data_IF_634186482384
#
_entry.id   IF_634186482384
#
_cell.length_a   1.000
_cell.length_b   1.000
_cell.length_c   1.000
_cell.angle_alpha   90.00
_cell.angle_beta   90.00
_cell.angle_gamma   90.00
#
_symmetry.space_group_name_H-M   'P 1'
#
loop_
_entity.id
_entity.type
_entity.pdbx_description
1 polymer ?
#
# COMPACT_ATOMS: atom_id res chain seq x y z
N UNK A 1 16.87 11.39 17.64
CA UNK A 1 16.59 10.03 17.69
C UNK A 1 16.09 9.34 16.86
N UNK A 2 16.81 9.04 15.72
CA UNK A 2 16.54 8.35 14.49
C UNK A 2 15.56 7.14 14.70
N UNK A 3 14.19 7.30 15.69
CA UNK A 3 13.47 5.79 15.25
C UNK A 3 13.92 4.76 14.19
N UNK A 4 14.05 3.83 14.30
CA UNK A 4 14.46 2.72 13.08
C UNK A 4 13.04 2.22 12.99
N UNK A 5 13.22 2.42 10.70
CA UNK A 5 11.89 2.12 10.49
C UNK A 5 11.22 0.47 10.87
N UNK A 6 10.12 0.52 11.29
CA UNK A 6 9.21 -0.28 12.02
C UNK A 6 8.89 -1.61 10.98
N UNK A 7 9.19 -2.65 11.65
CA UNK A 7 9.52 -3.61 11.15
C UNK A 7 8.22 -4.56 12.12
N UNK A 8 7.19 -5.01 10.93
CA UNK A 8 6.33 -5.91 10.84
C UNK A 8 6.38 -7.44 10.47
N UNK A 9 5.75 -8.07 11.33
CA UNK A 9 5.89 -9.58 11.06
C UNK A 9 4.30 -10.18 11.08
N UNK A 10 3.90 -11.03 10.39
CA UNK A 10 2.30 -11.68 9.97
C UNK A 10 2.85 -13.41 10.45
N UNK A 11 1.85 -14.11 10.34
CA UNK A 11 2.36 -15.42 9.91
C UNK A 11 2.58 -16.08 8.86
N UNK A 12 2.90 -15.05 7.96
CA UNK A 12 3.40 -15.46 6.77
C UNK A 12 4.06 -14.63 5.89
N UNK A 13 4.36 -13.15 6.26
CA UNK A 13 5.19 -11.99 5.89
C UNK A 13 5.73 -11.45 6.92
N UNK A 14 7.20 -10.90 6.36
CA UNK A 14 8.12 -10.30 6.76
C UNK A 14 7.71 -8.92 6.20
N UNK A 15 7.37 -7.53 6.84
CA UNK A 15 7.49 -6.15 6.20
C UNK A 15 8.26 -5.14 6.77
N UNK A 16 9.52 -4.85 5.98
CA UNK A 16 10.58 -3.94 6.20
C UNK A 16 10.65 -2.90 5.31
N UNK A 17 11.85 -2.30 5.79
CA UNK A 17 11.88 -1.44 5.49
C UNK A 17 12.69 -1.89 3.62
N UNK A 18 12.33 -1.21 2.37
CA UNK A 18 13.38 -1.57 1.09
C UNK A 18 14.61 -1.23 1.42
N UNK A 19 15.26 -1.85 0.57
CA UNK A 19 17.34 -1.76 0.45
C UNK A 19 17.16 -1.43 -0.93
N UNK A 20 18.43 -1.24 -1.50
CA UNK A 20 19.18 -0.87 -2.63
C UNK A 20 19.44 -2.49 -3.71
N UNK A 21 19.26 -3.87 -2.46
CA UNK A 21 19.43 -4.52 -3.36
C UNK A 21 18.04 -5.33 -3.91
N UNK A 22 16.46 -4.40 -3.07
CA UNK A 22 15.44 -4.76 -3.62
C UNK A 22 15.09 -4.27 -5.11
N UNK A 23 16.11 -3.30 -6.27
CA UNK A 23 15.53 -3.05 -6.75
C UNK A 23 14.86 -3.56 -8.20
N UNK A 24 15.89 -4.54 -8.34
CA UNK A 24 15.85 -5.89 -9.40
C UNK A 24 13.87 -6.76 -8.85
N UNK A 25 13.32 -7.00 -7.62
CA UNK A 25 12.49 -7.63 -7.04
C UNK A 25 11.28 -6.46 -7.44
N UNK A 26 11.89 -5.33 -6.70
CA UNK A 26 10.52 -4.07 -7.30
C UNK A 26 10.30 -3.91 -8.57
N UNK A 27 11.01 -3.71 -9.68
CA UNK A 27 11.32 -3.15 -10.73
C UNK A 27 10.22 -4.39 -11.54
N UNK A 28 10.55 -5.74 -11.34
CA UNK A 28 10.18 -6.74 -11.72
C UNK A 28 8.34 -6.72 -11.69
N UNK A 29 7.54 -5.75 -10.50
CA UNK A 29 6.24 -5.56 -10.84
C UNK A 29 6.17 -4.13 -10.84
N UNK A 30 7.07 -3.16 -10.66
CA UNK A 30 6.60 -2.10 -10.37
C UNK A 30 6.95 -1.25 -12.30
N UNK A 31 7.51 -2.08 -13.06
CA UNK A 31 7.66 -2.10 -14.27
C UNK A 31 6.82 -2.58 -15.47
N UNK A 32 5.60 -3.19 -14.78
CA UNK A 32 5.04 -3.68 -15.61
C UNK A 32 3.38 -2.78 -16.25
N UNK A 33 3.31 -2.60 -17.37
CA UNK A 33 2.31 -1.79 -18.23
C UNK A 33 0.88 -2.21 -17.18
N UNK A 34 0.31 -3.56 -16.95
CA UNK A 34 -0.52 -4.52 -16.40
C UNK A 34 -0.71 -3.75 -14.74
N UNK A 35 0.67 -3.57 -14.04
CA UNK A 35 0.53 -2.90 -12.61
C UNK A 35 0.02 -1.21 -12.57
N UNK A 36 0.91 -1.16 -13.57
CA UNK A 36 0.98 0.75 -13.78
C UNK A 36 -0.56 1.35 -14.45
N UNK A 37 -0.91 0.33 -15.07
CA UNK A 37 -2.75 0.87 -15.43
C UNK A 37 -2.93 1.66 -14.47
N UNK A 38 -3.16 1.10 -13.47
CA UNK A 38 -4.41 1.65 -12.36
C UNK A 38 -3.36 2.44 -11.49
N UNK A 39 -2.17 3.09 -11.29
CA UNK A 39 -1.62 3.92 -10.60
C UNK A 39 -1.13 5.26 -11.52
N UNK A 40 -2.12 5.55 -12.13
CA UNK A 40 -2.37 6.83 -12.87
C UNK A 40 -0.93 7.17 -13.14
N UNK A 41 0.06 6.43 -13.81
CA UNK A 41 1.76 6.96 -13.93
C UNK A 41 1.99 5.69 -15.27
N UNK A 42 2.99 6.28 -15.92
CA UNK A 42 3.51 4.52 -16.79
C UNK A 42 4.49 3.83 -15.58
N UNK A 43 4.83 2.63 -16.10
CA UNK A 43 5.79 2.14 -15.69
C UNK A 43 7.07 2.65 -15.12
N UNK A 44 7.71 2.37 -14.10
CA UNK A 44 8.70 2.94 -13.67
C UNK A 44 9.85 2.41 -14.21
N UNK A 45 10.67 3.04 -14.28
CA UNK A 45 12.07 2.67 -14.88
C UNK A 45 13.05 2.34 -13.96
N UNK A 46 13.72 1.71 -14.39
CA UNK A 46 15.20 1.36 -13.38
C UNK A 46 15.73 2.82 -12.26
N UNK A 47 15.62 3.75 -13.24
CA UNK A 47 16.37 4.77 -11.71
C UNK A 47 14.75 5.43 -11.01
N UNK A 48 13.77 5.14 -11.93
CA UNK A 48 12.42 5.72 -10.68
C UNK A 48 12.45 4.74 -9.79
N UNK A 49 12.83 3.56 -9.52
CA UNK A 49 12.85 2.51 -9.10
C UNK A 49 13.77 2.57 -7.78
N UNK A 50 15.02 2.99 -8.33
CA UNK A 50 15.85 2.92 -7.31
C UNK A 50 15.70 4.34 -6.64
N UNK A 51 15.70 5.64 -7.14
CA UNK A 51 15.28 6.82 -6.44
C UNK A 51 13.94 6.48 -5.22
N UNK A 52 13.00 5.87 -5.99
CA UNK A 52 12.24 5.22 -4.54
C UNK A 52 12.56 4.46 -3.88
N UNK A 53 13.12 3.38 -3.84
CA UNK A 53 14.10 2.84 -2.48
C UNK A 53 14.59 3.99 -1.69
N UNK A 54 15.57 4.58 -2.84
CA UNK A 54 16.11 5.31 -1.64
C UNK A 54 15.20 6.49 -0.87
N UNK A 55 14.05 6.99 -1.09
CA UNK A 55 13.27 7.77 -0.65
C UNK A 55 13.01 7.27 0.82
N UNK A 56 12.09 5.18 0.08
CA UNK A 56 11.68 4.59 1.36
C UNK A 56 12.72 4.65 2.74
N UNK A 57 14.33 4.26 2.62
CA UNK A 57 14.42 4.68 3.25
C UNK A 57 15.00 5.57 4.30
N UNK A 58 14.75 6.56 3.76
CA UNK A 58 14.60 7.58 4.23
C UNK A 58 13.15 7.74 4.78
N UNK A 59 12.36 7.13 4.69
CA UNK A 59 10.98 7.45 4.97
C UNK A 59 10.52 7.67 6.64
N UNK A 60 9.63 8.27 7.10
CA UNK A 60 8.88 8.59 8.22
C UNK A 60 7.81 9.01 8.43
N UNK A 61 7.00 8.72 9.66
CA UNK A 61 5.61 9.37 9.65
C UNK A 61 6.12 10.89 11.05
N UNK A 62 6.22 12.44 10.23
CA UNK A 62 6.83 13.09 10.99
C UNK A 62 6.01 14.68 10.66
N UNK A 63 4.89 14.13 9.73
CA UNK A 63 4.00 15.37 9.28
C UNK A 63 3.26 15.06 8.00
N UNK A 64 2.18 16.24 7.50
CA UNK A 64 1.44 15.87 6.62
C UNK A 64 2.25 15.53 4.77
N UNK A 65 1.94 14.36 4.31
CA UNK A 65 2.16 13.93 3.33
C UNK A 65 3.72 13.11 3.39
N UNK A 66 4.23 12.96 4.39
CA UNK A 66 5.08 11.85 5.21
C UNK A 66 4.62 10.51 5.05
N UNK A 67 5.50 9.46 4.60
CA UNK A 67 5.20 8.11 4.45
C UNK A 67 6.21 7.44 5.25
N UNK A 68 5.76 6.00 5.31
CA UNK A 68 6.46 4.71 5.22
C UNK A 68 5.68 3.65 4.16
N UNK A 69 7.28 3.21 3.57
CA UNK A 69 7.00 2.45 2.87
C UNK A 69 7.40 0.69 2.71
N UNK A 70 6.50 -0.12 3.09
CA UNK A 70 7.13 -1.05 3.33
C UNK A 70 7.29 -2.70 2.46
N UNK A 71 8.76 -3.03 2.21
CA UNK A 71 9.27 -4.22 1.45
C UNK A 71 7.94 -4.96 1.87
N UNK A 72 7.15 -6.01 1.28
CA UNK A 72 6.53 -7.09 2.14
C UNK A 72 7.29 -8.45 0.85
N UNK A 73 7.98 -9.55 2.30
CA UNK A 73 8.48 -10.68 1.90
C UNK A 73 7.60 -12.01 2.45
N UNK A 74 7.63 -12.68 1.94
CA UNK A 74 6.96 -14.26 2.79
C UNK A 74 8.67 -14.39 3.89
N UNK A 75 7.78 -14.72 4.71
CA UNK A 75 8.48 -15.29 5.80
C UNK A 75 9.85 -16.11 5.49
N UNK A 76 11.18 -15.56 5.64
CA UNK A 76 12.20 -16.14 5.45
C UNK A 76 12.78 -16.47 4.08
N UNK A 77 12.20 -15.40 3.33
CA UNK A 77 12.40 -15.03 1.91
C UNK A 77 13.02 -13.75 1.84
N UNK A 78 14.07 -13.06 1.17
CA UNK A 78 14.74 -11.75 0.59
C UNK A 78 13.96 -11.27 -0.41
N UNK A 79 13.20 -12.04 -1.28
CA UNK A 79 12.86 -11.31 -2.38
C UNK A 79 11.43 -10.17 -2.05
N UNK A 80 11.33 -9.19 -2.40
CA UNK A 80 10.32 -8.30 -2.04
C UNK A 80 9.55 -8.79 -3.11
N UNK A 81 7.83 -9.38 -3.29
CA UNK A 81 7.04 -9.33 -3.74
C UNK A 81 5.64 -8.56 -3.63
N UNK A 82 5.90 -7.46 -3.09
CA UNK A 82 5.11 -6.19 -3.31
C UNK A 82 5.57 -5.22 -2.06
N UNK A 83 4.73 -4.10 -2.29
CA UNK A 83 5.07 -3.06 -1.22
C UNK A 83 3.32 -2.57 -0.52
N UNK A 84 3.62 -1.86 0.56
CA UNK A 84 2.85 -1.50 1.51
C UNK A 84 3.14 -0.39 1.68
N UNK A 85 2.31 1.26 0.98
CA UNK A 85 2.32 2.54 1.51
C UNK A 85 1.83 2.87 2.38
N UNK A 86 2.11 3.41 4.01
CA UNK A 86 1.06 4.40 4.44
C UNK A 86 1.54 5.79 4.59
N UNK A 87 0.81 6.79 4.18
CA UNK A 87 0.93 8.32 4.17
C UNK A 87 0.39 9.08 5.35
N UNK A 88 0.98 10.31 5.84
CA UNK A 88 0.25 10.87 6.28
C UNK A 88 -0.69 11.64 5.69
N UNK A 89 -2.32 11.78 5.77
CA UNK A 89 -3.20 12.55 5.04
C UNK A 89 -3.34 13.30 5.61
N UNK A 90 -3.33 13.84 7.04
CA UNK A 90 -3.87 15.28 7.52
C UNK A 90 -3.33 14.54 9.25
N UNK A 91 -3.03 15.07 10.03
CA UNK A 91 -2.42 15.45 10.88
C UNK A 91 -3.80 15.55 11.93
N UNK A 92 -3.77 16.99 11.36
CA UNK A 92 -5.27 17.74 12.34
C UNK A 92 -6.77 16.46 12.24
N UNK A 93 -6.28 15.50 11.71
CA UNK A 93 -7.76 14.64 11.81
C UNK A 93 -7.47 13.58 11.72
N UNK A 94 -5.78 13.10 12.48
CA UNK A 94 -5.22 11.92 12.14
C UNK A 94 -5.45 10.72 11.27
N UNK A 95 -5.90 11.48 9.83
CA UNK A 95 -6.04 10.58 8.92
C UNK A 95 -4.59 10.01 8.22
N UNK A 96 -4.73 8.68 7.81
CA UNK A 96 -3.68 7.97 7.30
C UNK A 96 -4.12 7.65 5.13
N UNK A 97 -3.41 7.37 4.42
CA UNK A 97 -3.76 7.23 2.98
C UNK A 97 -2.58 5.88 3.23
N UNK A 98 -3.71 4.90 3.19
CA UNK A 98 -2.91 3.30 2.99
C UNK A 98 -2.62 2.82 1.37
N UNK A 99 -2.00 2.49 0.73
CA UNK A 99 -1.95 2.08 -0.96
C UNK A 99 -1.06 0.82 -0.89
N UNK A 100 -1.14 0.04 -1.70
CA UNK A 100 -0.30 -1.36 -2.19
C UNK A 100 0.08 -1.71 -3.61
N UNK A 101 1.43 -2.50 -3.84
CA UNK A 101 1.45 -2.93 -5.12
C UNK A 101 2.04 -4.42 -5.03
N UNK A 102 1.37 -4.92 -5.74
CA UNK A 102 1.99 -6.24 -5.69
C UNK A 102 2.57 -6.71 -7.04
N UNK A 103 3.23 -8.08 -7.18
CA UNK A 103 3.70 -8.69 -8.15
C UNK A 103 2.52 -9.33 -8.65
N UNK A 104 1.91 -9.36 -9.86
CA UNK A 104 1.07 -10.30 -10.17
C UNK A 104 1.15 -11.78 -9.82
N UNK A 105 2.49 -12.18 -10.07
CA UNK A 105 2.93 -13.57 -10.71
C UNK A 105 2.80 -14.36 -8.75
N UNK A 106 3.04 -13.44 -8.14
CA UNK A 106 2.78 -13.75 -6.01
C UNK A 106 1.17 -13.58 -5.94
N UNK A 107 0.28 -13.42 -6.50
CA UNK A 107 -1.43 -13.79 -7.08
C UNK A 107 -1.86 -14.41 -5.88
N UNK A 108 -3.15 -14.12 -5.83
CA UNK A 108 -3.94 -15.30 -5.29
C UNK A 108 -4.25 -16.03 -3.97
N UNK A 109 -2.66 -15.95 -3.06
CA UNK A 109 -2.32 -16.45 -2.29
C UNK A 109 -3.10 -15.68 -0.78
N UNK A 110 -3.76 -14.00 -0.67
CA UNK A 110 -4.21 -13.63 0.20
C UNK A 110 -3.09 -13.07 0.30
N UNK A 111 -2.03 -12.63 -0.05
CA UNK A 111 -0.69 -11.94 0.98
C UNK A 111 -0.97 -10.43 1.20
N UNK A 112 -1.56 -9.63 -0.36
CA UNK A 112 -2.07 -8.31 -0.22
C UNK A 112 -3.04 -7.94 0.77
N UNK A 113 -3.95 -8.70 1.05
CA UNK A 113 -5.02 -8.41 2.62
C UNK A 113 -4.49 -8.60 3.98
N UNK A 114 -3.31 -9.61 3.94
CA UNK A 114 -2.66 -10.09 5.17
C UNK A 114 -1.75 -8.51 5.40
N UNK A 115 -0.74 -7.98 4.65
CA UNK A 115 0.34 -7.16 4.35
C UNK A 115 -0.75 -5.54 4.83
N UNK A 116 -1.69 -5.67 3.87
CA UNK A 116 -2.46 -4.42 3.84
C UNK A 116 -3.40 -4.15 5.38
N UNK A 117 -4.11 -5.35 6.01
CA UNK A 117 -4.12 -5.76 7.80
C UNK A 117 -2.88 -5.48 7.91
N UNK A 118 -1.61 -5.98 8.28
CA UNK A 118 -0.61 -5.37 9.15
C UNK A 118 -0.65 -4.42 9.47
N UNK A 119 -0.32 -3.42 8.26
CA UNK A 119 -0.13 -2.10 8.05
C UNK A 119 -1.18 -1.34 8.52
N UNK A 120 -2.10 -1.61 8.22
CA UNK A 120 -3.39 -0.91 8.93
C UNK A 120 -3.54 -1.02 10.20
N UNK A 121 -3.54 -2.19 10.76
CA UNK A 121 -3.39 -2.31 12.22
C UNK A 121 -2.31 -1.24 12.81
N UNK A 122 -0.96 -1.24 12.13
CA UNK A 122 0.17 -0.47 12.83
C UNK A 122 -0.30 1.00 12.53
N UNK A 123 -1.46 1.37 11.91
CA UNK A 123 -1.91 2.68 11.63
C UNK A 123 -2.55 3.36 12.75
N UNK A 124 -3.54 2.21 12.98
CA UNK A 124 -3.93 2.69 14.30
C UNK A 124 -3.71 2.29 16.01
N UNK A 125 -3.07 1.33 15.81
CA UNK A 125 -2.50 1.16 17.39
C UNK A 125 -0.93 1.43 17.73
N UNK A 126 -0.58 2.54 16.59
CA UNK A 126 1.56 2.64 16.82
C UNK A 126 1.54 4.14 16.57
N UNK A 127 1.15 4.04 14.91
CA UNK A 127 0.96 5.45 14.15
C UNK A 127 -0.22 6.58 14.68
N UNK A 128 -1.12 6.42 15.58
CA UNK A 128 -2.06 7.14 16.56
C UNK A 128 -3.44 7.59 15.26
N UNK A 129 -3.22 6.81 13.89
CA UNK A 129 -4.17 7.01 12.85
C UNK A 129 -5.82 6.82 13.68
N UNK A 130 -6.93 7.94 13.86
CA UNK A 130 -8.09 8.07 13.81
C UNK A 130 -8.79 6.93 12.62
N UNK A 131 -8.60 7.43 11.53
CA UNK A 131 -9.28 7.06 10.40
C UNK A 131 -7.97 6.37 9.08
N UNK A 132 -8.19 5.46 8.49
CA UNK A 132 -7.32 5.12 7.59
C UNK A 132 -8.07 4.86 6.36
N UNK A 133 -7.97 5.47 5.16
CA UNK A 133 -8.42 4.98 3.99
C UNK A 133 -7.74 5.10 2.70
N UNK A 134 -8.35 4.11 1.61
CA UNK A 134 -7.81 3.89 0.77
C UNK A 134 -8.17 4.69 -0.76
N UNK A 135 -7.17 4.92 -1.88
CA UNK A 135 -7.99 5.29 -3.09
C UNK A 135 -7.91 4.73 -3.91
N UNK A 136 -8.85 4.35 -4.84
CA UNK A 136 -8.37 3.25 -6.05
C UNK A 136 -9.05 3.29 -7.51
N UNK A 137 -8.33 3.18 -8.56
CA UNK A 137 -9.41 3.27 -9.30
C UNK A 137 -10.41 2.12 -9.70
N UNK A 138 -11.30 1.87 -10.40
CA UNK A 138 -12.86 2.14 -10.26
C UNK A 138 -12.65 0.32 -11.37
N UNK A 139 -11.31 0.46 -11.89
CA UNK A 139 -11.87 -0.98 -12.69
C UNK A 139 -10.48 -1.63 -11.90
N UNK A 140 -10.02 -1.38 -10.96
CA UNK A 140 -9.04 -2.07 -10.39
C UNK A 140 -10.11 -3.58 -8.89
N UNK A 141 -11.22 -3.82 -9.42
CA UNK A 141 -11.97 -4.95 -8.99
C UNK A 141 -11.01 -6.33 -7.92
N UNK A 142 -8.99 -5.89 -8.16
CA UNK A 142 -8.50 -6.40 -6.76
C UNK A 142 -8.89 -5.81 -6.11
N UNK A 143 -8.28 -4.28 -5.70
CA UNK A 143 -8.41 -3.95 -5.03
C UNK A 143 -9.35 -3.84 -4.28
N UNK A 144 -10.48 -3.13 -4.83
CA UNK A 144 -11.52 -3.21 -4.19
C UNK A 144 -12.33 -4.41 -3.17
N UNK A 145 -12.02 -5.66 -4.13
CA UNK A 145 -12.16 -7.06 -3.28
C UNK A 145 -11.28 -6.66 -1.86
N UNK A 146 -10.31 -6.64 -2.14
CA UNK A 146 -9.46 -6.22 -0.58
C UNK A 146 -9.94 -5.51 0.17
N UNK A 147 -10.12 -3.83 0.06
CA UNK A 147 -10.27 -3.29 1.09
C UNK A 147 -12.05 -3.62 1.45
N UNK A 148 -13.00 -4.10 0.70
CA UNK A 148 -14.06 -5.60 1.23
C UNK A 148 -13.62 -6.30 2.60
N UNK A 149 -12.44 -7.24 1.87
CA UNK A 149 -12.32 -8.18 2.85
C UNK A 149 -11.28 -7.36 4.38
N UNK A 150 -10.66 -6.25 3.72
CA UNK A 150 -10.61 -5.22 5.26
C UNK A 150 -11.53 -4.85 5.78
N UNK A 151 -12.73 -4.83 5.49
CA UNK A 151 -13.41 -4.19 6.12
C UNK A 151 -13.80 -3.02 6.18
N UNK A 152 -12.79 -2.23 5.12
CA UNK A 152 -13.02 -1.03 4.28
C UNK A 152 -15.16 -0.80 3.79
N UNK A 153 -15.30 0.40 4.45
CA UNK A 153 -16.08 1.28 3.73
C UNK A 153 -16.16 1.69 2.60
N UNK A 154 -16.41 1.32 1.54
CA UNK A 154 -16.60 2.78 0.17
C UNK A 154 -17.51 3.92 1.07
N UNK A 155 -16.91 5.00 0.55
CA UNK A 155 -16.86 6.19 1.06
C UNK A 155 -17.38 7.48 -0.23
N UNK A 156 -16.91 7.26 -1.15
CA UNK A 156 -16.87 7.89 -1.89
C UNK A 156 -16.88 7.83 -3.54
N UNK A 157 -17.20 7.51 -4.85
CA UNK A 157 -16.73 7.31 -5.95
C UNK A 157 -16.80 8.91 -6.94
N UNK A 158 -15.65 8.97 -6.89
CA UNK A 158 -15.32 10.26 -7.79
C UNK A 158 -15.32 9.61 -9.31
N UNK A 159 -16.38 10.90 -10.25
CA UNK A 159 -16.01 9.93 -11.64
C UNK A 159 -15.36 11.40 -12.24
N UNK A 160 -14.63 10.59 -13.51
CA UNK A 160 -13.80 11.12 -14.49
C UNK A 160 -12.42 12.25 -13.18
N UNK A 161 -11.91 12.34 -12.54
CA UNK A 161 -11.85 12.99 -11.28
C UNK A 161 -10.08 12.60 -11.49
N UNK A 162 -9.45 12.10 -12.55
CA UNK A 162 -8.01 11.89 -12.75
C UNK A 162 -7.37 11.43 -14.25
N UNK A 163 -6.19 11.46 -15.07
CA UNK A 163 -6.08 11.22 -16.00
C UNK A 163 -5.19 9.89 -16.00
N UNK A 164 -5.44 9.46 -16.83
CA UNK A 164 -4.65 8.07 -17.09
C UNK A 164 -3.39 8.13 -17.70
N UNK A 165 -2.46 7.32 -18.17
CA UNK A 165 -1.23 7.81 -18.97
C UNK A 165 -1.68 7.71 -20.39
N UNK A 166 -2.46 6.94 -20.76
CA UNK A 166 -2.80 7.40 -22.00
C UNK A 166 -3.94 8.47 -22.51
N UNK A 167 -4.46 9.37 -21.63
CA UNK A 167 -4.93 10.60 -21.72
C UNK A 167 -6.52 10.54 -21.40
N UNK A 168 -7.40 9.14 -21.25
CA UNK A 168 -8.44 9.19 -20.65
C UNK A 168 -8.53 9.47 -19.54
N UNK A 169 -9.76 9.88 -19.16
CA UNK A 169 -10.22 9.78 -17.93
C UNK A 169 -10.78 9.06 -16.98
N UNK A 170 -10.21 9.12 -15.80
CA UNK A 170 -10.35 7.40 -14.56
C UNK A 170 -11.31 7.87 -13.71
N UNK A 171 -11.85 6.98 -12.95
CA UNK A 171 -12.36 7.31 -11.71
C UNK A 171 -12.17 6.91 -10.62
N UNK A 172 -12.21 6.94 -9.35
CA UNK A 172 -11.66 6.14 -8.14
C UNK A 172 -12.35 6.34 -7.00
N UNK A 173 -12.06 4.83 -6.54
CA UNK A 173 -12.92 4.81 -5.05
C UNK A 173 -12.24 5.85 -3.81
N UNK A 174 -13.10 6.23 -2.79
CA UNK A 174 -12.62 5.96 -1.75
C UNK A 174 -13.22 5.22 -0.90
N UNK A 175 -12.36 4.21 -0.08
CA UNK A 175 -12.85 3.73 0.74
C UNK A 175 -12.52 4.01 2.24
N UNK A 176 -12.95 3.84 3.40
CA UNK A 176 -12.31 3.93 4.42
C UNK A 176 -12.76 3.34 5.95
N UNK A 177 -12.07 3.05 6.59
CA UNK A 177 -12.07 2.21 8.20
C UNK A 177 -11.79 2.99 9.13
N UNK A 178 -12.46 2.85 10.44
CA UNK A 178 -11.91 3.03 11.50
C UNK A 178 -11.34 1.77 12.10
N UNK A 179 -10.80 2.08 13.33
CA UNK A 179 -10.01 0.65 14.38
C UNK A 179 -11.02 -0.69 14.54
N UNK A 180 -12.04 -0.25 14.57
CA UNK A 180 -13.15 -1.50 14.84
C UNK A 180 -13.71 -2.02 13.88
N UNK A 181 -13.81 -1.47 12.61
CA UNK A 181 -14.04 -1.73 10.99
C UNK A 181 -12.95 -3.47 10.90
N UNK A 182 -11.64 -2.43 10.80
CA UNK A 182 -10.93 -3.24 10.55
C UNK A 182 -10.80 -4.92 11.10
N UNK A 183 -10.92 -4.22 12.62
CA UNK A 183 -10.62 -5.83 13.96
C UNK A 183 -12.24 -6.66 13.59
N UNK A 184 -13.21 -6.06 12.96
CA UNK A 184 -14.11 -6.77 12.90
C UNK A 184 -14.19 -8.25 11.74
N UNK A 185 -13.18 -7.29 10.60
CA UNK A 185 -13.35 -8.20 9.36
C UNK A 185 -12.63 -9.51 9.48
N UNK A 186 -13.29 -10.54 8.68
CA UNK A 186 -12.35 -11.99 9.24
C UNK A 186 -10.58 -11.89 8.63
N UNK A 187 -10.02 -13.28 8.84
CA UNK A 187 -8.72 -12.99 8.59
C UNK A 187 -8.54 -13.24 7.08
N UNK A 188 -7.79 -12.60 6.98
CA UNK A 188 -7.39 -12.52 5.16
C UNK A 188 -7.13 -14.00 4.84
N UNK A 189 -7.22 -15.16 5.59
CA UNK A 189 -6.86 -16.56 4.82
C UNK A 189 -8.28 -17.50 5.42
N UNK A 190 -9.33 -16.91 5.43
CA UNK A 190 -10.70 -18.19 5.71
C UNK A 190 -11.31 -18.13 4.28
#
# INVERSE_FOLDING_TARGET
>A
MTEDFPTLATERLDLTSFHRADLEARLAYQGRPDVARYLYRPPLSPEACATGIEKAEASRLDGDGTFLLFAVRKRGDRRAMGEVILTVAGTGAAQMEIGWVFNPDDGGQGYATEAARAVGSFAFEQAGAHRVFARLDTMNVRSVALCERLGFRQEAHLIENDRLPNGEWGSEFIYGALAEDLRAAPPAWT
#
